data_IF_918830199667
#
_entry.id   IF_918830199667
#
_cell.length_a   1.000
_cell.length_b   1.000
_cell.length_c   1.000
_cell.angle_alpha   90.00
_cell.angle_beta   90.00
_cell.angle_gamma   90.00
#
_symmetry.space_group_name_H-M   'P 1'
#
loop_
_entity.id
_entity.type
_entity.pdbx_description
1 polymer ?
#
# COMPACT_ATOMS: atom_id res chain seq x y z
N UNK A 1 -11.62 -18.22 4.72
CA UNK A 1 -9.91 -17.96 5.32
C UNK A 1 -9.27 -16.16 5.05
N UNK A 2 -9.67 -15.12 5.90
CA UNK A 2 -9.48 -14.19 5.59
C UNK A 2 -7.62 -14.21 6.10
N UNK A 3 -6.65 -12.53 5.81
CA UNK A 3 -5.85 -12.49 5.71
C UNK A 3 -5.89 -11.44 6.54
N UNK A 4 -5.38 -10.43 7.57
CA UNK A 4 -5.25 -9.41 8.31
C UNK A 4 -3.82 -9.49 9.28
N UNK A 5 -3.01 -8.23 8.70
CA UNK A 5 -1.66 -7.53 8.87
C UNK A 5 -1.93 -6.61 9.98
N UNK A 6 -1.08 -6.98 11.08
CA UNK A 6 -1.02 -6.09 11.92
C UNK A 6 0.19 -5.11 12.13
N UNK A 7 0.57 -3.77 12.06
CA UNK A 7 1.77 -3.18 11.99
C UNK A 7 2.20 -2.94 13.20
N UNK A 8 2.98 -2.93 13.77
CA UNK A 8 3.79 -2.40 15.06
C UNK A 8 4.90 -2.12 14.93
N UNK A 9 5.44 -1.22 16.23
CA UNK A 9 6.85 -0.27 16.18
C UNK A 9 7.91 -1.59 16.75
N UNK A 10 8.98 -2.10 16.45
CA UNK A 10 9.65 -2.81 16.91
C UNK A 10 10.95 -1.70 18.05
N UNK A 11 11.44 -2.22 18.90
CA UNK A 11 12.31 -2.32 19.61
C UNK A 11 13.89 -3.07 19.69
N UNK A 12 14.66 -3.34 18.67
CA UNK A 12 15.69 -4.62 18.67
C UNK A 12 16.71 -3.65 19.67
N UNK A 13 17.81 -4.50 20.51
CA UNK A 13 18.59 -4.26 20.91
C UNK A 13 19.86 -3.97 19.92
N UNK A 14 21.31 -3.62 20.04
CA UNK A 14 22.12 -3.27 19.41
C UNK A 14 22.58 -4.59 18.89
N UNK A 15 22.60 -5.78 19.20
CA UNK A 15 23.01 -7.64 18.58
C UNK A 15 21.73 -7.71 17.84
N UNK A 16 20.81 -7.12 18.30
CA UNK A 16 19.63 -7.90 17.59
C UNK A 16 19.76 -7.13 16.09
N UNK A 17 19.54 -5.60 16.42
CA UNK A 17 20.09 -4.44 14.93
C UNK A 17 21.20 -5.51 14.55
N UNK A 18 22.05 -5.77 14.46
CA UNK A 18 23.37 -6.51 13.97
C UNK A 18 22.53 -7.83 13.18
N UNK A 19 22.08 -8.67 13.70
CA UNK A 19 21.70 -9.85 13.32
C UNK A 19 20.67 -9.51 12.04
N UNK A 20 19.82 -8.82 12.31
CA UNK A 20 18.64 -8.06 11.73
C UNK A 20 19.16 -7.41 10.19
N UNK A 21 20.60 -6.53 10.58
CA UNK A 21 21.34 -6.01 9.49
C UNK A 21 22.24 -7.19 8.40
N UNK A 22 22.52 -8.33 9.54
CA UNK A 22 22.88 -9.10 8.57
C UNK A 22 21.93 -10.07 7.63
N UNK A 23 20.95 -10.44 8.46
CA UNK A 23 19.49 -11.11 7.98
C UNK A 23 19.23 -9.86 6.19
N UNK A 24 18.79 -8.71 6.36
CA UNK A 24 18.45 -8.22 5.68
C UNK A 24 20.05 -8.58 4.05
N UNK A 25 21.29 -8.42 4.71
CA UNK A 25 22.06 -8.63 4.03
C UNK A 25 21.88 -10.44 2.68
N UNK A 26 21.73 -11.45 3.94
CA UNK A 26 21.72 -12.12 3.14
C UNK A 26 20.41 -13.04 2.85
N UNK A 27 19.60 -12.20 3.13
CA UNK A 27 18.06 -12.02 1.84
C UNK A 27 18.44 -11.33 0.54
N UNK A 28 18.95 -10.56 0.64
CA UNK A 28 19.61 -9.77 -0.61
C UNK A 28 20.55 -10.42 -1.23
N UNK A 29 21.31 -10.57 -0.72
CA UNK A 29 22.19 -12.22 -1.70
C UNK A 29 21.37 -13.29 -2.07
N UNK A 30 20.43 -14.01 -1.51
CA UNK A 30 20.00 -15.55 -1.68
C UNK A 30 19.37 -14.34 -2.94
N UNK A 31 18.34 -14.04 -3.09
CA UNK A 31 17.34 -13.46 -4.01
C UNK A 31 18.21 -12.64 -5.51
N UNK A 32 19.46 -12.33 -5.44
CA UNK A 32 19.91 -11.85 -6.71
C UNK A 32 20.86 -13.61 -7.31
N UNK A 33 21.60 -13.60 -6.12
CA UNK A 33 21.90 -15.23 -6.76
C UNK A 33 21.41 -15.98 -7.59
N UNK A 34 20.07 -16.07 -6.88
CA UNK A 34 19.02 -17.01 -7.71
C UNK A 34 18.23 -16.47 -8.54
N UNK A 35 18.30 -14.97 -8.77
CA UNK A 35 18.01 -14.02 -9.95
C UNK A 35 19.18 -14.81 -10.95
N UNK A 36 20.43 -14.60 -10.44
CA UNK A 36 21.67 -14.35 -11.65
C UNK A 36 21.70 -16.02 -12.08
N UNK A 37 21.25 -16.78 -11.31
CA UNK A 37 21.30 -18.03 -11.84
C UNK A 37 20.17 -18.12 -13.01
N UNK A 38 19.19 -18.47 -12.45
CA UNK A 38 18.03 -17.83 -13.42
C UNK A 38 18.09 -17.17 -14.94
N UNK A 39 18.84 -16.03 -15.05
CA UNK A 39 19.21 -15.36 -16.21
C UNK A 39 20.09 -16.63 -17.10
N UNK A 40 21.24 -17.05 -16.51
CA UNK A 40 22.66 -17.51 -16.94
C UNK A 40 21.74 -19.11 -17.37
N UNK A 41 21.09 -19.41 -16.38
CA UNK A 41 19.72 -20.90 -17.21
C UNK A 41 19.39 -20.82 -18.24
N UNK A 42 18.51 -19.61 -18.24
CA UNK A 42 17.79 -19.03 -19.60
C UNK A 42 18.66 -18.52 -20.73
N UNK A 43 19.87 -18.13 -20.45
CA UNK A 43 20.94 -17.86 -21.48
C UNK A 43 20.90 -19.28 -22.21
N UNK A 44 21.83 -20.14 -21.36
CA UNK A 44 22.16 -21.66 -21.88
C UNK A 44 21.20 -22.44 -22.99
N UNK A 45 19.83 -22.55 -22.27
CA UNK A 45 18.81 -23.33 -22.94
C UNK A 45 17.40 -22.56 -23.02
N UNK A 46 17.70 -21.06 -23.68
CA UNK A 46 16.88 -20.41 -24.91
C UNK A 46 16.35 -21.36 -26.21
N UNK A 47 17.12 -21.75 -26.49
CA UNK A 47 17.09 -22.06 -27.82
C UNK A 47 16.98 -23.93 -27.96
N UNK A 48 17.10 -24.61 -26.62
CA UNK A 48 16.19 -25.68 -26.20
C UNK A 48 15.20 -25.32 -24.79
N UNK A 49 14.04 -25.57 -25.76
CA UNK A 49 12.86 -25.59 -24.74
C UNK A 49 11.99 -26.62 -23.70
N UNK A 50 12.84 -27.64 -24.21
CA UNK A 50 12.22 -28.74 -23.71
C UNK A 50 13.78 -28.98 -22.35
N UNK A 51 14.95 -29.00 -22.31
CA UNK A 51 15.84 -28.45 -21.44
C UNK A 51 15.24 -27.35 -20.44
N UNK A 52 14.91 -26.05 -20.97
CA UNK A 52 14.46 -25.12 -19.78
C UNK A 52 13.56 -25.13 -19.30
N UNK A 53 12.20 -25.97 -19.19
CA UNK A 53 11.49 -26.64 -18.51
C UNK A 53 11.74 -27.37 -17.61
N UNK A 54 12.98 -28.73 -17.61
CA UNK A 54 13.21 -29.54 -16.70
C UNK A 54 14.26 -28.04 -15.98
N UNK A 55 14.33 -27.00 -15.63
CA UNK A 55 15.23 -26.57 -14.92
C UNK A 55 14.19 -26.38 -13.91
N UNK A 56 15.08 -26.34 -12.87
CA UNK A 56 13.86 -26.04 -11.48
C UNK A 56 14.49 -24.92 -10.45
N UNK A 57 13.47 -24.59 -10.30
CA UNK A 57 14.35 -23.25 -8.91
C UNK A 57 15.23 -23.83 -7.92
N UNK A 58 16.88 -23.10 -7.89
CA UNK A 58 17.26 -23.50 -7.18
C UNK A 58 17.09 -23.41 -5.46
N UNK A 59 17.32 -24.14 -4.88
CA UNK A 59 16.93 -23.79 -2.86
C UNK A 59 18.01 -23.09 -2.44
N UNK A 60 17.77 -22.15 -1.58
CA UNK A 60 18.23 -21.04 -0.46
C UNK A 60 19.62 -22.64 0.11
N UNK A 61 19.37 -23.83 0.13
CA UNK A 61 20.21 -24.84 0.76
C UNK A 61 21.88 -24.95 -0.16
N UNK A 62 21.47 -24.87 -1.44
CA UNK A 62 22.57 -25.08 -2.00
C UNK A 62 23.94 -23.84 -1.42
N UNK A 63 23.46 -22.74 -1.21
CA UNK A 63 24.39 -21.41 -1.52
C UNK A 63 24.99 -21.88 0.13
N UNK A 64 24.12 -22.50 1.04
CA UNK A 64 24.49 -22.59 2.65
C UNK A 64 26.26 -23.19 2.63
N UNK A 65 26.73 -24.37 1.42
CA UNK A 65 27.64 -25.28 1.46
C UNK A 65 28.74 -23.75 1.14
N UNK A 66 28.75 -23.01 0.21
CA UNK A 66 29.73 -22.18 -0.20
C UNK A 66 29.83 -21.07 0.39
N UNK A 67 28.40 -20.63 0.97
CA UNK A 67 28.41 -19.55 2.10
C UNK A 67 27.77 -19.58 3.39
N UNK A 68 29.23 -20.48 4.36
CA UNK A 68 28.63 -20.58 5.30
C UNK A 68 27.67 -19.51 6.74
N UNK A 69 28.13 -18.39 6.35
CA UNK A 69 27.50 -17.42 6.85
C UNK A 69 26.33 -17.21 6.24
N UNK A 70 25.83 -18.07 5.93
CA UNK A 70 24.12 -17.91 5.65
C UNK A 70 23.22 -18.40 6.43
N UNK A 71 24.35 -19.33 7.75
CA UNK A 71 23.74 -20.33 8.19
C UNK A 71 23.23 -19.48 9.95
N UNK A 72 23.72 -18.41 10.44
CA UNK A 72 23.70 -17.29 11.53
C UNK A 72 22.64 -16.90 11.38
N UNK A 73 21.91 -16.59 10.16
CA UNK A 73 20.55 -15.97 10.29
C UNK A 73 19.21 -17.28 10.07
N UNK A 74 17.80 -16.88 10.24
CA UNK A 74 16.94 -17.60 9.91
C UNK A 74 16.36 -18.04 8.67
N UNK A 75 16.80 -19.01 8.74
CA UNK A 75 16.45 -20.35 8.01
C UNK A 75 15.13 -19.84 6.24
N UNK A 76 14.52 -19.52 7.32
CA UNK A 76 12.94 -19.25 7.35
C UNK A 76 12.61 -18.09 5.84
N UNK A 77 13.69 -16.89 6.68
CA UNK A 77 14.29 -15.25 6.13
C UNK A 77 14.65 -15.74 4.59
N UNK A 78 15.80 -16.48 4.79
CA UNK A 78 16.20 -17.21 3.36
C UNK A 78 15.15 -17.96 2.36
N UNK A 79 13.92 -18.69 2.76
CA UNK A 79 13.19 -19.33 1.66
C UNK A 79 12.46 -18.16 1.50
N UNK A 80 11.88 -17.46 2.37
CA UNK A 80 10.87 -16.21 1.43
C UNK A 80 11.63 -15.60 0.78
N UNK A 81 13.39 -15.27 0.62
CA UNK A 81 13.85 -14.86 -0.46
C UNK A 81 13.71 -15.86 -1.63
N UNK A 82 13.50 -17.17 -2.19
CA UNK A 82 13.43 -17.50 -2.71
C UNK A 82 11.47 -17.57 -3.38
N UNK A 83 10.84 -17.19 -2.53
CA UNK A 83 9.25 -17.46 -2.29
C UNK A 83 8.96 -16.10 -3.31
N UNK A 84 9.78 -14.72 -2.91
CA UNK A 84 10.10 -13.38 -3.24
C UNK A 84 9.97 -13.71 -4.93
N UNK A 85 11.13 -14.20 -5.17
CA UNK A 85 11.58 -14.10 -6.56
C UNK A 85 10.70 -15.17 -7.60
N UNK A 86 10.24 -16.27 -7.03
CA UNK A 86 9.19 -17.15 -7.82
C UNK A 86 8.18 -16.20 -7.97
N UNK A 87 7.28 -15.05 -7.34
CA UNK A 87 6.25 -14.41 -7.21
C UNK A 87 6.79 -13.64 -8.35
N UNK A 88 7.62 -13.14 -7.79
CA UNK A 88 7.78 -11.90 -9.16
C UNK A 88 8.05 -12.20 -10.60
N UNK A 89 8.75 -13.90 -10.51
CA UNK A 89 8.41 -14.02 -12.16
C UNK A 89 6.75 -14.75 -12.96
N UNK A 90 6.09 -15.40 -11.68
CA UNK A 90 4.61 -15.12 -12.01
C UNK A 90 4.19 -14.16 -12.34
N UNK A 91 4.65 -13.05 -11.74
CA UNK A 91 3.86 -11.77 -12.40
C UNK A 91 4.65 -11.39 -13.61
N UNK A 92 5.26 -11.38 -13.80
CA UNK A 92 5.96 -11.07 -15.20
C UNK A 92 5.68 -11.89 -16.05
N UNK A 93 5.13 -13.12 -16.21
CA UNK A 93 4.74 -13.78 -16.67
C UNK A 93 3.27 -14.18 -17.13
N UNK A 94 2.65 -13.45 -16.08
CA UNK A 94 1.19 -13.14 -16.23
C UNK A 94 1.04 -11.74 -16.44
N UNK A 95 1.99 -11.14 -17.65
CA UNK A 95 2.02 -9.80 -17.77
C UNK A 95 1.76 -8.63 -16.37
N UNK A 96 1.61 -8.49 -15.25
CA UNK A 96 1.54 -8.13 -14.13
C UNK A 96 2.53 -6.96 -13.19
N UNK A 97 3.78 -7.26 -13.82
CA UNK A 97 5.16 -6.87 -13.76
C UNK A 97 6.08 -7.00 -14.74
N UNK A 98 6.96 -6.17 -14.73
CA UNK A 98 8.30 -6.14 -16.09
C UNK A 98 9.09 -7.01 -15.07
N UNK A 99 10.01 -7.67 -15.87
CA UNK A 99 11.12 -8.72 -15.45
C UNK A 99 11.79 -8.26 -14.03
N UNK A 100 12.34 -9.20 -13.31
CA UNK A 100 12.47 -9.13 -12.09
C UNK A 100 13.96 -8.32 -12.27
N UNK A 101 14.25 -7.82 -10.95
CA UNK A 101 15.65 -6.83 -10.82
C UNK A 101 16.40 -6.95 -9.60
N UNK A 102 17.63 -7.20 -9.76
CA UNK A 102 18.45 -7.23 -8.84
C UNK A 102 18.07 -6.65 -7.68
N UNK A 103 17.40 -7.00 -6.22
CA UNK A 103 17.85 -6.32 -4.95
C UNK A 103 19.35 -5.00 -4.73
N UNK A 104 19.20 -3.75 -4.63
CA UNK A 104 20.21 -2.96 -4.20
C UNK A 104 19.79 -2.87 -2.66
N UNK A 105 21.25 -2.61 -2.09
CA UNK A 105 21.87 -2.37 -0.84
C UNK A 105 20.55 -0.82 -0.24
N UNK A 106 20.59 -0.03 -0.61
CA UNK A 106 19.71 1.26 -0.37
C UNK A 106 18.42 1.06 -0.64
N UNK A 107 17.53 0.10 -1.04
CA UNK A 107 16.13 -0.21 -1.21
C UNK A 107 15.72 -0.58 0.33
N UNK A 108 14.52 -1.20 0.00
CA UNK A 108 13.92 -1.01 1.16
C UNK A 108 14.96 -2.68 1.78
N UNK A 109 14.88 -2.13 3.46
CA UNK A 109 15.70 -3.22 3.72
C UNK A 109 14.29 -4.11 4.86
N UNK A 110 14.08 -5.15 4.38
CA UNK A 110 12.99 -6.59 4.80
C UNK A 110 13.07 -7.47 4.87
N UNK A 111 12.79 -8.53 5.68
CA UNK A 111 12.95 -10.37 5.34
C UNK A 111 11.49 -10.28 6.07
N UNK A 112 11.06 -11.87 5.88
CA UNK A 112 9.77 -11.89 6.35
C UNK A 112 10.47 -13.46 6.79
N UNK A 113 9.64 -14.04 7.80
CA UNK A 113 9.59 -15.09 8.40
C UNK A 113 8.47 -15.87 8.65
N UNK A 114 8.37 -17.48 8.83
CA UNK A 114 7.49 -18.23 8.87
C UNK A 114 7.03 -18.71 10.21
N UNK A 115 5.63 -18.61 10.38
CA UNK A 115 5.11 -19.43 11.36
C UNK A 115 5.59 -21.23 11.40
N UNK A 116 6.42 -21.78 12.08
CA UNK A 116 6.89 -23.07 11.98
C UNK A 116 7.26 -23.90 13.45
N UNK A 117 6.34 -24.56 13.65
CA UNK A 117 6.47 -25.70 14.73
C UNK A 117 6.76 -24.39 16.15
N UNK A 118 5.48 -23.30 16.64
CA UNK A 118 5.82 -22.24 17.34
C UNK A 118 6.78 -21.90 17.83
N UNK A 119 7.68 -21.21 16.64
CA UNK A 119 8.85 -20.70 16.61
C UNK A 119 8.42 -18.75 17.13
N UNK A 120 7.42 -18.58 16.64
CA UNK A 120 7.01 -17.38 16.90
C UNK A 120 6.11 -17.10 18.17
N UNK A 121 5.75 -16.52 18.95
CA UNK A 121 5.18 -16.09 20.07
C UNK A 121 5.09 -14.83 20.33
N UNK A 122 3.86 -14.10 21.19
CA UNK A 122 3.68 -12.96 21.38
C UNK A 122 3.67 -13.17 22.91
N UNK A 123 4.04 -12.44 23.86
CA UNK A 123 3.82 -12.21 25.53
C UNK A 123 4.59 -10.85 25.76
N UNK A 124 3.46 -10.28 26.55
CA UNK A 124 3.73 -9.07 27.65
C UNK A 124 4.44 -7.93 26.63
N UNK A 125 3.95 -7.56 25.43
CA UNK A 125 4.40 -6.45 24.52
C UNK A 125 6.28 -6.94 24.44
N UNK A 126 6.52 -7.82 23.88
CA UNK A 126 7.45 -9.10 23.59
C UNK A 126 6.90 -9.77 22.17
N UNK A 127 8.10 -9.81 21.46
CA UNK A 127 7.80 -10.78 20.00
C UNK A 127 8.50 -11.46 20.03
N UNK A 128 8.91 -13.04 20.17
CA UNK A 128 9.48 -14.24 19.63
C UNK A 128 9.58 -14.42 18.40
N UNK A 129 10.78 -14.27 17.99
CA UNK A 129 11.55 -14.61 16.55
C UNK A 129 12.44 -15.49 16.31
N UNK A 130 12.64 -16.30 15.15
CA UNK A 130 13.76 -17.17 15.08
C UNK A 130 15.18 -16.87 14.83
N UNK A 131 16.03 -17.10 15.64
CA UNK A 131 17.53 -16.38 15.81
C UNK A 131 17.39 -15.15 16.56
N UNK A 132 16.12 -14.20 16.41
CA UNK A 132 16.73 -13.13 17.37
C UNK A 132 15.83 -13.17 18.90
N UNK A 133 15.28 -14.28 18.94
CA UNK A 133 15.27 -14.63 20.49
C UNK A 133 13.72 -12.80 20.30
N UNK A 134 13.59 -13.11 22.08
CA UNK A 134 12.49 -11.95 22.22
C UNK A 134 12.86 -10.61 22.16
N UNK A 135 12.13 -9.82 21.00
CA UNK A 135 12.12 -8.36 21.26
C UNK A 135 11.43 -7.46 21.79
N UNK A 136 11.38 -6.54 22.08
CA UNK A 136 10.16 -5.65 22.63
C UNK A 136 9.37 -5.07 21.15
N UNK A 137 7.85 -4.99 21.28
CA UNK A 137 7.36 -3.87 20.02
C UNK A 137 6.23 -3.05 21.09
N UNK A 138 6.17 -2.05 20.45
CA UNK A 138 4.65 -1.25 20.78
C UNK A 138 3.11 -2.27 20.17
N UNK A 139 2.94 -3.09 21.40
CA UNK A 139 1.59 -2.99 20.81
C UNK A 139 0.52 -2.18 21.76
N UNK A 140 -0.19 -1.36 20.58
CA UNK A 140 -0.96 -0.43 20.92
C UNK A 140 -2.24 -0.94 20.16
N UNK A 141 -2.22 -2.15 19.91
CA UNK A 141 -3.72 -2.85 19.80
C UNK A 141 -3.86 -4.31 19.71
N UNK A 142 -4.77 -5.12 20.18
CA UNK A 142 -4.39 -6.43 20.40
C UNK A 142 -4.89 -7.19 19.13
N UNK A 143 -4.07 -8.40 18.67
CA UNK A 143 -4.24 -9.19 17.88
C UNK A 143 -5.41 -10.67 18.80
N UNK A 144 -6.50 -10.52 18.18
CA UNK A 144 -7.78 -11.28 18.52
C UNK A 144 -7.56 -12.96 18.65
N UNK A 145 -7.98 -13.32 19.74
CA UNK A 145 -7.16 -15.00 20.03
C UNK A 145 -7.71 -15.47 18.90
N UNK A 146 -8.95 -15.76 18.29
CA UNK A 146 -9.14 -16.74 17.00
C UNK A 146 -8.17 -16.19 15.98
N UNK A 147 -7.19 -15.23 15.92
CA UNK A 147 -6.68 -14.96 14.60
C UNK A 147 -5.40 -16.01 14.98
N UNK A 148 -4.80 -16.88 13.57
CA UNK A 148 -3.53 -17.47 13.88
C UNK A 148 -2.84 -16.91 12.66
N UNK A 149 -1.24 -16.47 13.70
CA UNK A 149 -0.33 -16.58 13.00
C UNK A 149 0.01 -17.19 12.03
N UNK A 150 0.71 -16.44 10.86
CA UNK A 150 1.03 -17.39 9.99
C UNK A 150 2.57 -16.67 9.57
N UNK A 151 3.16 -15.28 9.45
CA UNK A 151 4.06 -14.74 9.30
C UNK A 151 4.04 -13.26 9.91
N UNK A 152 6.03 -13.05 9.97
CA UNK A 152 5.82 -12.09 10.51
C UNK A 152 7.13 -11.27 9.19
N UNK A 153 6.92 -10.20 9.15
CA UNK A 153 7.63 -9.36 8.02
C UNK A 153 8.46 -8.06 8.75
N UNK A 154 9.95 -8.39 9.18
CA UNK A 154 10.68 -7.01 9.87
C UNK A 154 10.77 -6.47 8.37
N UNK A 155 10.80 -4.47 8.56
CA UNK A 155 11.26 -3.56 8.35
C UNK A 155 12.01 -2.53 8.61
N UNK A 156 13.13 -2.09 7.90
CA UNK A 156 13.97 -0.60 8.76
C UNK A 156 13.62 0.27 7.68
N UNK A 157 12.76 1.48 8.11
CA UNK A 157 12.66 2.49 7.63
C UNK A 157 14.64 3.61 7.36
N UNK A 158 13.87 4.26 6.16
CA UNK A 158 15.05 5.34 6.18
C UNK A 158 15.73 6.14 7.26
N UNK A 159 15.03 6.45 8.36
CA UNK A 159 15.32 6.83 9.59
C UNK A 159 15.88 6.28 10.29
N UNK A 160 16.29 4.76 10.11
CA UNK A 160 16.78 3.94 11.25
C UNK A 160 15.70 3.20 11.94
N UNK A 161 15.15 2.92 11.48
CA UNK A 161 13.49 2.95 12.74
C UNK A 161 13.26 1.40 12.40
N UNK A 162 12.53 0.53 13.08
CA UNK A 162 12.29 -1.04 13.12
C UNK A 162 10.66 -1.12 12.89
N UNK A 163 9.71 -1.52 12.18
CA UNK A 163 8.43 -1.77 12.25
C UNK A 163 7.98 -3.78 11.93
N UNK A 164 7.03 -4.10 12.59
CA UNK A 164 6.65 -5.61 12.27
C UNK A 164 5.52 -5.42 11.44
N UNK A 165 5.21 -6.20 10.50
CA UNK A 165 3.87 -6.92 10.40
C UNK A 165 3.69 -8.22 10.48
N UNK A 166 2.73 -8.28 11.26
CA UNK A 166 2.33 -9.41 11.98
C UNK A 166 1.10 -10.16 10.85
N UNK A 167 1.14 -11.15 9.79
CA UNK A 167 0.33 -11.45 9.14
C UNK A 167 -0.59 -12.60 9.79
N UNK A 168 -1.77 -12.26 10.13
CA UNK A 168 -2.58 -13.74 10.46
C UNK A 168 -3.85 -14.33 9.21
N UNK A 169 -4.11 -15.27 9.76
CA UNK A 169 -5.03 -16.05 9.37
C UNK A 169 -5.99 -16.13 10.32
N UNK A 170 -7.47 -15.90 9.55
CA UNK A 170 -8.69 -16.17 10.85
C UNK A 170 -9.88 -16.31 9.94
N UNK A 171 -11.15 -17.35 10.50
CA UNK A 171 -12.22 -17.08 9.65
C UNK A 171 -13.34 -15.85 9.77
N UNK A 172 -13.37 -15.51 8.42
CA UNK A 172 -13.95 -14.34 8.34
C UNK A 172 -15.34 -14.56 7.36
N UNK A 173 -16.30 -14.49 7.98
CA UNK A 173 -17.48 -15.03 7.05
C UNK A 173 -18.57 -13.27 7.63
N UNK A 174 -18.27 -12.42 6.61
CA UNK A 174 -18.78 -11.03 7.05
C UNK A 174 -20.60 -11.17 6.61
N UNK A 175 -21.33 -11.01 7.63
CA UNK A 175 -22.68 -11.28 7.55
C UNK A 175 -23.34 -10.17 6.59
N UNK A 176 -23.89 -10.15 5.29
CA UNK A 176 -23.82 -9.55 4.29
C UNK A 176 -24.92 -8.45 4.59
N UNK A 177 -25.06 -6.89 5.28
CA UNK A 177 -25.24 -5.97 5.35
C UNK A 177 -26.49 -5.97 4.82
N UNK A 178 -28.09 -5.52 4.75
CA UNK A 178 -28.80 -4.91 4.05
C UNK A 178 -28.47 -3.44 3.58
N UNK A 179 -28.47 -2.81 2.11
CA UNK A 179 -27.88 -1.77 2.22
C UNK A 179 -29.30 -0.45 2.27
N UNK A 180 -29.41 0.43 3.40
CA UNK A 180 -30.01 1.33 4.07
C UNK A 180 -29.90 2.60 3.68
N UNK A 181 -28.06 2.56 3.93
CA UNK A 181 -27.62 4.19 3.63
C UNK A 181 -26.63 4.09 3.06
N UNK A 182 -26.48 5.08 2.04
CA UNK A 182 -25.44 5.47 0.55
C UNK A 182 -25.43 6.69 -0.08
N UNK A 183 -23.49 6.60 -0.07
CA UNK A 183 -23.41 8.33 -0.40
C UNK A 183 -22.36 7.65 -1.47
N UNK A 184 -22.75 8.23 -2.36
CA UNK A 184 -21.78 8.82 -3.61
C UNK A 184 -20.64 9.71 -3.37
N UNK A 185 -19.27 9.65 -3.78
CA UNK A 185 -18.22 10.42 -3.71
C UNK A 185 -17.58 10.54 -5.00
N UNK A 186 -17.58 11.94 -5.03
CA UNK A 186 -16.83 12.14 -6.17
C UNK A 186 -15.52 12.35 -6.14
N UNK A 187 -14.19 12.60 -6.72
CA UNK A 187 -13.23 12.69 -6.72
C UNK A 187 -12.63 14.41 -6.65
N UNK A 188 -11.87 14.70 -5.17
CA UNK A 188 -11.74 16.04 -5.23
C UNK A 188 -9.71 16.01 -5.10
N UNK A 189 -9.73 16.60 -5.96
CA UNK A 189 -7.77 16.46 -5.91
C UNK A 189 -7.56 17.42 -5.17
N UNK A 190 -8.12 18.51 -4.26
CA UNK A 190 -7.88 19.30 -3.08
C UNK A 190 -8.47 18.89 -2.34
N UNK A 191 -9.22 17.96 -1.67
CA UNK A 191 -10.22 17.92 -0.45
C UNK A 191 -10.43 16.65 -0.39
N UNK A 192 -10.07 15.59 -1.30
CA UNK A 192 -9.97 14.09 -1.48
C UNK A 192 -11.17 13.60 -2.09
N UNK A 193 -12.43 14.21 -1.57
CA UNK A 193 -13.91 13.72 -2.58
C UNK A 193 -14.93 14.93 -1.65
N UNK A 194 -15.98 15.23 -2.72
CA UNK A 194 -17.35 15.94 -2.08
C UNK A 194 -18.54 14.61 -2.32
N UNK A 195 -19.02 14.36 -1.51
CA UNK A 195 -20.24 13.33 -0.77
C UNK A 195 -21.00 14.11 -1.56
N UNK A 196 -22.41 13.15 -2.18
CA UNK A 196 -23.71 13.94 -2.54
C UNK A 196 -24.16 14.25 -1.11
N UNK A 197 -23.86 14.62 -0.38
CA UNK A 197 -25.00 15.54 0.87
C UNK A 197 -24.26 16.83 0.77
N UNK A 198 -22.91 17.00 0.02
CA UNK A 198 -22.21 18.50 0.40
C UNK A 198 -21.22 18.40 0.94
N UNK A 199 -20.80 17.42 1.67
CA UNK A 199 -19.67 17.56 2.41
C UNK A 199 -18.15 17.04 1.73
N UNK A 200 -17.32 17.90 2.13
CA UNK A 200 -15.66 17.51 2.08
C UNK A 200 -15.00 17.09 2.52
N UNK A 201 -14.09 15.91 2.01
CA UNK A 201 -12.96 15.11 3.36
C UNK A 201 -12.07 16.65 3.51
N UNK A 202 -12.13 17.54 3.27
CA UNK A 202 -11.23 18.92 3.64
C UNK A 202 -9.71 17.76 4.30
N UNK A 203 -9.60 17.30 2.78
CA UNK A 203 -7.68 16.92 3.33
C UNK A 203 -6.82 17.90 3.50
N UNK A 204 -5.76 18.33 4.82
CA UNK A 204 -4.72 19.13 4.52
C UNK A 204 -3.83 19.38 3.44
N UNK A 205 -3.82 18.62 2.83
CA UNK A 205 -2.98 18.86 1.73
C UNK A 205 -1.18 19.12 2.64
N UNK A 206 -0.82 17.77 3.04
CA UNK A 206 0.24 17.90 4.07
C UNK A 206 1.25 17.77 3.27
N UNK A 207 1.72 17.47 2.04
CA UNK A 207 3.49 17.66 1.47
C UNK A 207 3.17 18.97 1.06
N UNK A 208 2.24 20.03 0.60
CA UNK A 208 1.79 20.98 0.44
C UNK A 208 2.69 22.14 1.45
N UNK A 209 1.85 21.27 2.79
CA UNK A 209 2.37 22.55 3.88
C UNK A 209 4.19 22.47 4.28
N UNK A 210 4.26 21.05 3.75
CA UNK A 210 5.93 20.78 4.09
C UNK A 210 7.17 21.31 2.80
N UNK A 211 6.38 21.92 2.10
CA UNK A 211 7.31 22.42 0.65
C UNK A 211 8.26 23.59 1.09
N UNK A 212 7.83 24.06 1.09
CA UNK A 212 9.14 25.04 1.68
C UNK A 212 10.32 24.51 2.72
N UNK A 213 9.86 23.75 3.36
CA UNK A 213 10.84 23.16 4.65
C UNK A 213 11.62 22.19 3.38
N UNK A 214 10.80 21.12 3.00
CA UNK A 214 11.64 19.68 2.02
C UNK A 214 12.12 20.42 1.25
N UNK A 215 12.22 21.84 0.37
CA UNK A 215 12.83 22.35 -0.76
C UNK A 215 13.85 22.46 -0.46
N UNK A 216 14.25 23.38 1.05
CA UNK A 216 15.41 24.07 1.93
C UNK A 216 16.57 23.10 2.14
N UNK A 217 15.44 21.90 3.11
CA UNK A 217 16.68 20.78 3.26
C UNK A 217 16.82 19.80 2.63
N UNK A 218 16.36 19.99 1.32
CA UNK A 218 16.66 19.02 -0.21
C UNK A 218 18.31 20.00 -0.93
N UNK A 219 17.82 21.28 -1.08
CA UNK A 219 18.82 21.82 -1.35
C UNK A 219 20.12 22.07 -0.38
N UNK A 220 20.20 22.10 1.01
CA UNK A 220 20.96 21.63 1.39
C UNK A 220 21.74 20.40 1.45
N UNK A 221 21.40 19.29 1.01
CA UNK A 221 21.32 18.07 1.29
C UNK A 221 22.66 17.80 -0.27
N UNK A 222 21.67 18.54 -1.40
CA UNK A 222 22.67 18.50 -3.14
C UNK A 222 23.92 19.19 -2.77
N UNK A 223 23.72 19.99 -2.09
CA UNK A 223 25.30 20.74 -1.95
C UNK A 223 26.10 20.14 -0.67
N UNK A 224 25.72 19.04 -0.34
CA UNK A 224 26.67 18.16 0.87
C UNK A 224 27.55 17.12 -0.36
N UNK A 225 28.82 17.14 0.26
CA UNK A 225 29.84 15.74 -0.14
C UNK A 225 28.77 14.56 0.05
N UNK A 226 28.59 13.76 -1.23
CA UNK A 226 27.62 12.37 -1.22
C UNK A 226 28.67 11.46 -0.05
N UNK A 227 28.16 10.59 0.77
CA UNK A 227 28.85 10.36 1.67
C UNK A 227 29.44 10.50 2.62
N UNK A 228 30.09 11.84 3.05
CA UNK A 228 30.09 12.36 4.03
C UNK A 228 29.14 12.68 5.67
N UNK A 229 29.56 12.33 6.57
CA UNK A 229 29.07 12.73 7.99
C UNK A 229 27.86 13.62 7.71
N UNK A 230 28.18 14.79 7.61
CA UNK A 230 27.15 15.89 7.46
C UNK A 230 26.44 15.34 6.17
N UNK A 231 26.33 14.98 5.14
CA UNK A 231 25.32 14.34 4.27
C UNK A 231 24.98 13.58 4.52
N UNK A 232 25.09 12.46 5.45
CA UNK A 232 24.31 11.34 6.07
C UNK A 232 23.60 12.25 7.05
N UNK A 233 23.75 12.72 7.40
CA UNK A 233 23.08 14.13 9.29
C UNK A 233 21.77 14.68 8.00
N UNK A 234 22.41 15.20 7.63
CA UNK A 234 21.46 15.63 6.32
C UNK A 234 19.91 14.85 5.70
N UNK A 235 20.71 13.90 5.28
CA UNK A 235 19.91 13.05 4.10
C UNK A 235 18.36 12.23 5.57
N UNK A 236 19.08 12.19 6.63
CA UNK A 236 18.56 11.64 7.74
C UNK A 236 17.24 12.95 8.00
N UNK A 237 17.59 14.03 8.04
CA UNK A 237 16.21 14.78 8.27
C UNK A 237 15.49 14.90 6.89
N UNK A 238 16.24 15.26 5.87
CA UNK A 238 14.74 15.13 4.74
C UNK A 238 14.16 13.21 4.47
N UNK A 239 14.98 12.26 5.29
CA UNK A 239 13.91 11.17 5.32
C UNK A 239 13.12 11.08 6.66
N UNK A 240 13.37 12.10 7.45
CA UNK A 240 12.19 12.34 8.73
C UNK A 240 11.38 13.15 8.09
N UNK A 241 11.15 13.86 7.40
CA UNK A 241 10.39 14.79 6.36
C UNK A 241 9.41 14.37 6.03
N UNK A 242 10.03 13.24 4.67
CA UNK A 242 8.90 12.43 3.87
C UNK A 242 8.20 11.74 4.74
N UNK A 243 8.77 10.32 6.10
CA UNK A 243 8.09 10.15 6.82
C UNK A 243 7.42 10.52 7.58
N UNK A 244 7.26 11.94 7.94
CA UNK A 244 6.16 12.52 8.72
C UNK A 244 4.76 12.76 7.90
N UNK A 245 5.60 13.61 6.38
CA UNK A 245 4.06 13.74 5.75
C UNK A 245 3.31 12.15 5.29
N UNK A 246 4.41 11.05 5.37
CA UNK A 246 3.34 9.63 4.54
C UNK A 246 2.41 9.48 6.07
N UNK A 247 3.14 9.84 7.10
CA UNK A 247 2.73 9.09 8.14
C UNK A 247 1.29 9.98 8.52
N UNK A 248 0.97 11.33 8.75
CA UNK A 248 -0.17 11.81 8.55
C UNK A 248 -0.99 12.09 7.63
N UNK A 249 -0.49 11.86 6.45
CA UNK A 249 -1.57 11.54 5.52
C UNK A 249 -2.53 10.00 5.51
N UNK A 250 -1.43 8.83 5.73
CA UNK A 250 -1.96 7.21 6.06
C UNK A 250 -2.87 8.21 7.25
N UNK A 251 -2.94 8.29 8.22
CA UNK A 251 -3.80 8.62 9.42
C UNK A 251 -4.80 9.37 8.92
N UNK A 252 -4.79 10.43 8.07
CA UNK A 252 -6.21 11.10 8.05
C UNK A 252 -6.96 9.94 7.13
N UNK A 253 -6.42 9.59 6.18
CA UNK A 253 -7.09 8.34 5.44
C UNK A 253 -8.06 7.34 5.96
N UNK A 254 -6.98 6.67 7.23
CA UNK A 254 -7.53 5.43 7.87
C UNK A 254 -8.80 6.00 8.77
N UNK A 255 -9.07 7.30 9.32
CA UNK A 255 -9.76 7.73 9.92
C UNK A 255 -10.85 8.43 9.16
N UNK A 256 -10.64 8.98 7.71
CA UNK A 256 -11.67 9.38 7.36
C UNK A 256 -12.35 7.97 6.20
N UNK A 257 -11.67 7.11 5.92
CA UNK A 257 -12.11 5.50 5.56
C UNK A 257 -12.68 4.66 6.45
N UNK A 258 -12.88 5.17 7.63
CA UNK A 258 -13.52 4.52 9.00
C UNK A 258 -14.61 4.72 9.20
N UNK A 259 -14.63 6.68 9.42
CA UNK A 259 -15.90 7.36 9.61
C UNK A 259 -16.79 6.92 8.51
N UNK A 260 -16.93 6.54 7.50
CA UNK A 260 -17.52 6.55 6.58
C UNK A 260 -17.73 4.95 6.23
N UNK A 261 -17.03 3.74 6.45
CA UNK A 261 -17.83 2.77 6.80
C UNK A 261 -18.56 2.56 8.08
N UNK A 262 -18.28 3.41 8.73
CA UNK A 262 -19.36 3.42 9.85
C UNK A 262 -20.39 3.98 9.64
N UNK A 263 -20.49 4.92 9.03
CA UNK A 263 -21.94 5.48 8.40
C UNK A 263 -22.53 5.47 7.72
N UNK A 264 -22.11 4.36 6.81
CA UNK A 264 -22.96 3.87 5.63
C UNK A 264 -22.49 2.55 5.37
N UNK A 265 -23.77 1.92 4.39
CA UNK A 265 -23.75 0.76 4.81
C UNK A 265 -23.45 0.26 2.88
N UNK A 266 -23.33 1.03 2.04
CA UNK A 266 -22.70 1.40 1.03
C UNK A 266 -22.10 2.57 0.47
N UNK A 267 -20.66 2.50 -0.33
CA UNK A 267 -20.18 3.95 -0.77
C UNK A 267 -20.11 3.50 -2.29
N UNK A 268 -20.38 4.60 -3.09
CA UNK A 268 -20.42 4.35 -3.98
C UNK A 268 -19.06 5.73 -5.36
N UNK A 269 -18.42 4.98 -5.85
CA UNK A 269 -17.15 5.90 -6.16
C UNK A 269 -17.11 5.59 -7.68
N UNK A 270 -16.41 6.70 -8.44
CA UNK A 270 -15.84 6.00 -10.01
C UNK A 270 -14.73 5.12 -9.89
N UNK A 271 -14.15 4.55 -11.06
CA UNK A 271 -13.12 3.67 -11.11
C UNK A 271 -12.38 4.68 -11.55
N UNK A 272 -11.67 5.13 -11.15
CA UNK A 272 -10.59 6.37 -11.53
C UNK A 272 -9.19 5.83 -12.08
N UNK A 273 -8.38 6.03 -13.16
CA UNK A 273 -7.44 5.47 -13.80
C UNK A 273 -6.45 6.91 -12.82
N UNK A 274 -5.96 6.32 -11.44
CA UNK A 274 -5.01 7.47 -11.17
C UNK A 274 -3.46 7.60 -11.82
N UNK A 275 -3.04 6.14 -12.05
CA UNK A 275 -1.65 5.85 -13.05
C UNK A 275 -1.89 7.48 -14.03
N UNK A 276 -2.84 7.03 -15.18
CA UNK A 276 -3.08 7.98 -15.81
C UNK A 276 -3.02 9.39 -15.22
N UNK A 277 -4.13 9.17 -14.75
CA UNK A 277 -4.17 10.84 -14.16
C UNK A 277 -2.57 11.47 -13.77
N UNK A 278 -1.60 11.39 -12.90
CA UNK A 278 -0.41 11.07 -12.04
C UNK A 278 0.18 11.40 -13.58
N UNK A 279 -0.08 10.80 -14.77
CA UNK A 279 0.90 11.15 -16.04
C UNK A 279 0.87 12.17 -16.53
N UNK A 280 -0.62 12.89 -16.77
CA UNK A 280 -1.14 13.42 -16.91
C UNK A 280 -1.00 15.13 -16.43
N UNK A 281 -0.36 16.34 -17.30
CA UNK A 281 -0.90 17.23 -17.33
C UNK A 281 -0.22 18.24 -15.78
N UNK A 282 0.90 18.41 -15.06
CA UNK A 282 1.50 18.83 -13.89
C UNK A 282 0.87 18.35 -13.28
N UNK A 283 -0.09 17.43 -12.71
CA UNK A 283 -0.56 17.44 -11.26
C UNK A 283 -0.45 16.28 -10.59
N UNK A 284 0.76 15.58 -10.78
CA UNK A 284 1.76 14.12 -10.59
C UNK A 284 1.84 14.93 -9.08
N UNK A 285 2.26 15.96 -8.62
CA UNK A 285 2.37 16.37 -7.27
C UNK A 285 1.08 16.47 -6.24
N UNK A 286 0.05 16.92 -7.06
CA UNK A 286 -1.52 17.09 -6.23
C UNK A 286 -1.92 16.07 -5.77
N UNK A 287 -2.03 14.85 -7.34
CA UNK A 287 -2.23 13.23 -7.45
C UNK A 287 -1.74 12.49 -6.06
N UNK A 288 -0.07 12.86 -5.77
CA UNK A 288 0.41 11.71 -5.05
C UNK A 288 0.17 12.58 -4.00
N UNK A 289 0.17 14.02 -3.68
CA UNK A 289 -0.47 14.42 -2.14
C UNK A 289 -2.04 13.52 -1.62
N UNK A 290 -3.10 13.68 -2.20
CA UNK A 290 -4.29 13.38 -1.89
C UNK A 290 -4.25 12.23 -1.53
N UNK A 291 -4.06 11.25 -2.25
CA UNK A 291 -3.76 9.74 -1.68
C UNK A 291 -4.82 8.97 -2.23
N UNK A 292 -5.82 9.45 -2.83
CA UNK A 292 -7.13 8.54 -3.59
C UNK A 292 -6.83 7.08 -3.55
N UNK A 293 -5.69 6.29 -3.98
CA UNK A 293 -5.73 5.25 -4.22
C UNK A 293 -5.68 3.85 -2.92
N UNK A 294 -4.94 4.92 -1.87
CA UNK A 294 -4.74 4.15 -0.38
C UNK A 294 -6.29 4.37 0.20
N UNK A 295 -6.44 5.51 -0.11
CA UNK A 295 -7.93 5.80 0.78
C UNK A 295 -8.67 4.63 0.26
N UNK A 296 -9.24 4.56 -1.12
CA UNK A 296 -10.23 3.85 -1.37
C UNK A 296 -9.80 2.43 -1.25
N UNK A 297 -8.60 1.69 -1.13
CA UNK A 297 -7.96 0.36 -0.70
C UNK A 297 -8.50 0.20 0.93
N UNK A 298 -8.50 1.56 1.37
CA UNK A 298 -8.73 1.51 3.16
C UNK A 298 -10.21 1.01 3.34
N UNK A 299 -11.17 2.18 2.20
CA UNK A 299 -12.19 1.81 2.51
C UNK A 299 -12.65 1.01 2.42
N UNK A 300 -12.51 0.15 1.22
CA UNK A 300 -13.10 -1.27 0.66
C UNK A 300 -12.94 -2.53 1.75
N UNK A 301 -11.61 -2.31 2.33
CA UNK A 301 -11.53 -3.80 3.35
C UNK A 301 -12.33 -3.53 4.56
N UNK A 302 -12.39 -1.80 4.87
CA UNK A 302 -13.24 -1.68 5.88
C UNK A 302 -14.63 -1.62 5.97
N UNK A 303 -15.20 -1.91 4.19
CA UNK A 303 -16.51 -2.24 4.12
C UNK A 303 -16.73 -3.56 4.32
N UNK A 304 -16.06 -4.27 3.72
CA UNK A 304 -15.77 -5.55 3.64
C UNK A 304 -15.94 -6.52 4.82
N UNK A 305 -14.96 -6.18 5.69
CA UNK A 305 -15.16 -6.68 7.02
C UNK A 305 -16.23 -6.71 8.25
N UNK A 306 -17.15 -5.63 7.44
CA UNK A 306 -18.65 -5.41 8.18
C UNK A 306 -19.51 -6.17 7.10
N UNK A 307 -19.53 -6.10 6.35
CA UNK A 307 -20.46 -7.02 5.39
C UNK A 307 -20.86 -6.39 4.56
N UNK A 308 -20.37 -4.63 4.41
CA UNK A 308 -20.80 -3.88 3.58
C UNK A 308 -20.13 -3.35 2.33
N UNK A 309 -20.61 -2.55 1.26
CA UNK A 309 -20.67 -2.60 -0.13
C UNK A 309 -19.61 -1.38 -0.41
N UNK A 310 -18.49 -1.85 -1.06
CA UNK A 310 -18.07 -0.34 -2.04
C UNK A 310 -18.13 -0.87 -3.60
N UNK A 311 -18.95 0.26 -4.01
CA UNK A 311 -19.47 0.10 -5.25
C UNK A 311 -18.51 0.50 -6.25
N UNK A 312 -17.73 0.49 -7.70
CA UNK A 312 -16.98 1.76 -8.49
C UNK A 312 -18.09 1.42 -9.47
N UNK A 313 -18.44 2.72 -10.12
CA UNK A 313 -19.33 2.67 -11.32
C UNK A 313 -18.18 3.25 -12.55
N UNK A 314 -18.79 2.68 -13.65
CA UNK A 314 -17.61 2.94 -15.18
C UNK A 314 -16.88 4.54 -15.12
N UNK A 315 -16.14 4.90 -15.62
CA UNK A 315 -15.30 6.03 -15.57
C UNK A 315 -15.69 7.17 -16.50
N UNK A 316 -16.60 6.54 -17.45
CA UNK A 316 -17.03 7.22 -18.68
C UNK A 316 -18.52 7.43 -18.23
N UNK A 317 -18.88 7.42 -17.09
CA UNK A 317 -20.09 7.72 -16.35
C UNK A 317 -20.11 9.03 -16.49
N UNK A 318 -21.03 9.82 -17.26
CA UNK A 318 -20.72 11.42 -17.09
C UNK A 318 -21.44 12.25 -16.13
N UNK A 319 -21.04 11.84 -14.59
CA UNK A 319 -21.44 12.11 -13.38
C UNK A 319 -21.58 13.77 -13.38
N UNK A 320 -20.78 14.56 -13.84
CA UNK A 320 -20.27 16.02 -13.65
C UNK A 320 -21.45 16.60 -14.52
N UNK A 321 -21.95 16.42 -15.71
CA UNK A 321 -22.43 16.30 -17.10
C UNK A 321 -24.33 16.56 -16.81
N UNK A 322 -24.55 15.84 -16.25
CA UNK A 322 -25.65 14.95 -15.88
C UNK A 322 -26.23 15.98 -14.83
N UNK A 323 -27.85 15.96 -15.13
CA UNK A 323 -28.28 16.83 -13.59
C UNK A 323 -28.84 15.72 -12.86
N UNK A 324 -28.35 16.25 -11.56
CA UNK A 324 -29.25 15.02 -10.75
C UNK A 324 -30.62 15.15 -10.46
N UNK A 325 -31.24 16.40 -10.95
CA UNK A 325 -32.78 16.36 -10.92
C UNK A 325 -33.49 15.98 -11.58
N UNK A 326 -32.96 15.78 -12.72
CA UNK A 326 -34.36 15.35 -14.38
C UNK A 326 -33.23 14.38 -15.25
N UNK A 327 -32.12 14.38 -14.97
CA UNK A 327 -31.32 13.11 -15.69
C UNK A 327 -30.72 13.60 -16.91
N UNK A 328 -31.31 15.11 -17.92
CA UNK A 328 -30.22 15.57 -18.49
C UNK A 328 -28.72 15.76 -18.81
N UNK A 329 -28.23 15.40 -20.17
CA UNK A 329 -26.75 15.00 -20.28
C UNK A 329 -26.31 16.69 -20.90
N UNK A 330 -25.73 17.45 -20.39
CA UNK A 330 -24.72 18.40 -20.93
C UNK A 330 -24.19 18.17 -22.31
N UNK A 331 -24.17 18.71 -23.14
CA UNK A 331 -23.00 18.35 -24.29
C UNK A 331 -21.54 18.73 -23.85
N UNK A 332 -21.51 19.93 -23.59
CA UNK A 332 -20.26 20.39 -22.78
C UNK A 332 -20.32 20.62 -20.87
N UNK A 333 -19.48 20.46 -20.62
CA UNK A 333 -19.49 21.52 -19.56
C UNK A 333 -17.63 21.66 -19.67
N UNK A 334 -17.08 23.01 -19.19
CA UNK A 334 -15.96 23.10 -19.12
C UNK A 334 -15.19 22.92 -17.57
N UNK A 335 -13.87 22.85 -17.29
CA UNK A 335 -13.64 22.45 -16.34
C UNK A 335 -13.70 23.85 -14.90
N UNK A 336 -13.65 25.15 -15.61
CA UNK A 336 -13.73 26.67 -15.29
C UNK A 336 -14.98 26.15 -14.70
N UNK A 337 -15.75 25.79 -14.44
CA UNK A 337 -17.63 25.99 -14.39
C UNK A 337 -17.85 25.49 -12.83
N UNK A 338 -17.81 25.94 -12.05
CA UNK A 338 -17.83 24.99 -10.69
C UNK A 338 -19.21 24.76 -9.86
N UNK A 339 -20.36 26.00 -11.07
CA UNK A 339 -21.91 25.56 -10.50
C UNK A 339 -22.41 24.74 -11.77
N UNK A 340 -22.91 23.75 -11.52
CA UNK A 340 -23.97 23.48 -12.77
C UNK A 340 -25.56 23.76 -12.22
N UNK A 341 -25.65 24.66 -13.59
CA UNK A 341 -26.91 24.87 -14.08
C UNK A 341 -27.72 24.10 -15.28
N UNK A 342 -28.83 23.76 -14.91
CA UNK A 342 -29.74 22.61 -15.59
C UNK A 342 -31.06 23.87 -16.07
N UNK A 343 -31.42 23.46 -17.20
CA UNK A 343 -32.51 24.05 -18.07
C UNK A 343 -33.93 23.65 -17.63
N UNK A 344 -33.97 22.42 -16.78
CA UNK A 344 -35.05 22.28 -15.80
C UNK A 344 -34.81 22.94 -14.06
N UNK A 345 -34.02 23.99 -14.43
CA UNK A 345 -34.28 25.38 -13.38
C UNK A 345 -33.32 24.65 -12.23
N UNK A 346 -32.47 23.45 -12.21
CA UNK A 346 -31.29 23.24 -10.89
C UNK A 346 -30.07 23.72 -11.00
N UNK A 347 -30.03 24.18 -9.81
CA UNK A 347 -28.50 24.66 -9.43
C UNK A 347 -28.40 23.93 -8.66
N UNK A 348 -26.57 23.97 -8.55
CA UNK A 348 -25.61 23.19 -7.45
C UNK A 348 -24.20 23.13 -7.82
N UNK A 349 -23.63 22.73 -6.61
CA UNK A 349 -22.04 22.67 -6.71
C UNK A 349 -22.23 21.55 -7.44
N UNK A 350 -21.22 21.86 -8.95
CA UNK A 350 -20.56 20.50 -10.24
C UNK A 350 -20.49 19.39 -8.92
N UNK A 351 -19.23 19.98 -8.47
CA UNK A 351 -18.67 18.33 -7.42
C UNK A 351 -19.85 17.59 -6.65
N UNK A 352 -20.71 18.40 -5.89
CA UNK A 352 -22.42 17.98 -5.23
C UNK A 352 -22.86 17.06 -6.09
N UNK A 353 -23.36 17.90 -7.41
CA UNK A 353 -24.35 17.16 -8.90
C UNK A 353 -23.60 15.72 -8.86
N UNK A 354 -22.47 15.70 -9.43
CA UNK A 354 -21.54 14.50 -9.64
C UNK A 354 -21.76 13.95 -8.28
N UNK A 355 -21.56 13.98 -7.27
CA UNK A 355 -21.63 13.05 -6.07
C UNK A 355 -22.68 12.40 -5.83
N UNK A 356 -24.25 13.44 -5.96
CA UNK A 356 -25.40 12.83 -6.40
C UNK A 356 -25.72 11.74 -7.57
N UNK A 357 -25.31 12.05 -8.75
CA UNK A 357 -25.37 11.52 -9.76
C UNK A 357 -24.65 10.11 -9.83
N UNK A 358 -23.42 9.56 -8.99
CA UNK A 358 -22.41 8.66 -8.76
C UNK A 358 -23.36 7.70 -7.69
N UNK A 359 -23.95 8.57 -6.63
CA UNK A 359 -24.94 7.79 -6.13
C UNK A 359 -25.99 6.78 -6.31
N UNK A 360 -26.84 8.08 -7.45
CA UNK A 360 -27.91 7.07 -8.06
C UNK A 360 -27.58 5.84 -9.17
N UNK A 361 -26.53 6.26 -9.61
CA UNK A 361 -26.15 5.01 -10.43
C UNK A 361 -25.25 3.85 -9.47
N UNK A 362 -24.91 4.13 -8.71
CA UNK A 362 -24.60 2.95 -7.89
C UNK A 362 -25.88 2.32 -7.08
N UNK A 363 -27.32 3.20 -6.68
CA UNK A 363 -28.39 2.61 -6.51
C UNK A 363 -28.88 2.03 -7.39
N UNK A 364 -28.75 2.19 -9.07
CA UNK A 364 -29.39 1.32 -10.25
C UNK A 364 -28.75 -0.07 -9.73
N UNK A 365 -27.28 0.23 -10.07
CA UNK A 365 -26.51 -1.11 -9.95
C UNK A 365 -27.35 -2.16 -8.65
N UNK A 366 -27.38 -1.63 -7.72
CA UNK A 366 -28.15 -2.64 -6.30
C UNK A 366 -29.79 -2.77 -6.75
N UNK A 367 -30.33 -2.63 -7.87
CA UNK A 367 -31.87 -2.94 -7.49
C UNK A 367 -32.32 -2.02 -6.71
N UNK A 368 -31.61 -0.76 -5.67
CA UNK A 368 -32.86 -0.41 -5.15
C UNK A 368 -32.81 1.35 -5.73
N UNK A 369 -34.12 1.65 -6.22
CA UNK A 369 -34.71 2.46 -6.89
C UNK A 369 -35.38 2.94 -6.06
#
# INVERSE_FOLDING_TARGET
MANKAYQFRLYPTKEQEQLLTKTFGCVRFVYNKMLEERIQIYEKFKDDKEALKKQTFSTPAKYKKEFPWLKEVDSLALANAQLNLQKAFQNFFSGRAGFPKFKNRKAKQSYTTNVVNGNIKLSDGYIKLPKLKWIKFKQHREIPAHHIIKACTITKTKTGKYDISILTEYEHQPVPKEVQTVVGLDFSMNTLYVDSEGKRANYPRFYRQALEKLTREQRVLSRRRKGSNRWHKQRLKVAKLHEKISNQRKDFLHKESHKLAKLYDCVVIEDLNMKGMSQALHFGQSVHDNGWGMFTSFLQYKLEEQGKKLIKIDKWFPSSKTCSCCGQVKESLSLSERTFRCECGFESDRDVNAAINIKHEGMKRLAIA
#
